data_IF_683324129242
#
_entry.id   IF_683324129242
#
_cell.length_a   1.000
_cell.length_b   1.000
_cell.length_c   1.000
_cell.angle_alpha   90.00
_cell.angle_beta   90.00
_cell.angle_gamma   90.00
#
_symmetry.space_group_name_H-M   'P 1'
#
loop_
_entity.id
_entity.type
_entity.pdbx_description
1 polymer ?
#
# COMPACT_ATOMS: atom_id res chain seq x y z
N UNK A 1 -10.89 -25.34 8.53
CA UNK A 1 -9.61 -25.38 8.28
C UNK A 1 -9.23 -24.12 7.34
N UNK A 2 -9.70 -24.09 6.25
CA UNK A 2 -9.07 -23.09 5.20
C UNK A 2 -7.99 -22.08 5.90
N UNK A 3 -8.78 -21.69 7.37
CA UNK A 3 -7.91 -20.21 7.59
C UNK A 3 -6.54 -20.18 7.95
N UNK A 4 -6.01 -21.43 8.72
CA UNK A 4 -4.78 -21.75 9.25
C UNK A 4 -3.77 -21.95 8.07
N UNK A 5 -3.87 -22.38 7.10
CA UNK A 5 -3.04 -22.77 5.81
C UNK A 5 -2.86 -20.97 5.18
N UNK A 6 -4.29 -19.94 5.10
CA UNK A 6 -4.01 -19.20 4.24
C UNK A 6 -2.75 -18.00 5.26
N UNK A 7 -3.38 -18.02 6.47
CA UNK A 7 -2.44 -17.27 7.27
C UNK A 7 -0.79 -17.91 7.58
N UNK A 8 -0.86 -19.06 7.36
CA UNK A 8 0.58 -19.74 7.44
C UNK A 8 1.27 -18.69 5.85
N UNK A 9 1.00 -18.79 4.82
CA UNK A 9 1.21 -18.40 3.47
C UNK A 9 1.34 -17.06 3.78
N UNK A 10 0.42 -15.98 4.06
CA UNK A 10 0.79 -15.29 4.30
C UNK A 10 2.22 -14.61 5.19
N UNK A 11 2.04 -15.23 6.27
CA UNK A 11 3.54 -15.09 6.67
C UNK A 11 4.86 -15.16 6.36
N UNK A 12 4.86 -16.55 5.82
CA UNK A 12 6.36 -16.28 4.79
C UNK A 12 6.57 -15.45 3.90
N UNK A 13 5.90 -14.88 3.32
CA UNK A 13 6.26 -13.93 2.04
C UNK A 13 7.04 -13.00 2.30
N UNK A 14 7.85 -12.51 1.14
CA UNK A 14 8.60 -11.40 1.48
C UNK A 14 7.88 -9.98 1.08
N UNK A 15 8.11 -8.69 1.76
CA UNK A 15 7.98 -8.08 1.63
C UNK A 15 7.36 -7.18 0.13
N UNK A 16 8.32 -7.89 -0.73
CA UNK A 16 7.94 -7.44 -2.15
C UNK A 16 6.60 -8.63 -2.61
N UNK A 17 6.70 -9.72 -2.03
CA UNK A 17 5.68 -10.89 -2.51
C UNK A 17 4.51 -10.05 -1.97
N UNK A 18 4.44 -9.62 -0.81
CA UNK A 18 3.31 -9.33 0.00
C UNK A 18 2.93 -8.13 -0.98
N UNK A 19 3.71 -6.77 -1.50
CA UNK A 19 3.46 -5.87 -2.43
C UNK A 19 2.26 -6.40 -3.54
N UNK A 20 3.32 -7.95 -4.10
CA UNK A 20 2.68 -8.05 -5.10
C UNK A 20 0.84 -8.37 -5.11
N UNK A 21 0.81 -9.39 -3.82
CA UNK A 21 -0.24 -10.05 -3.66
C UNK A 21 -1.67 -8.88 -3.41
N UNK A 22 -0.65 -7.50 -3.13
CA UNK A 22 -2.02 -6.26 -2.67
C UNK A 22 -2.28 -5.94 -3.80
N UNK A 23 -1.49 -5.87 -4.88
CA UNK A 23 -1.96 -5.41 -6.15
C UNK A 23 -2.61 -6.46 -7.10
N UNK A 24 -2.12 -7.42 -7.19
CA UNK A 24 -3.02 -8.14 -7.67
C UNK A 24 -4.62 -8.43 -7.18
N UNK A 25 -4.87 -8.67 -5.55
CA UNK A 25 -5.98 -8.87 -5.08
C UNK A 25 -6.65 -7.12 -5.26
N UNK A 26 -6.29 -6.01 -5.44
CA UNK A 26 -7.05 -4.90 -5.68
C UNK A 26 -7.28 -4.90 -7.60
N UNK A 27 -6.21 -5.27 -7.89
CA UNK A 27 -6.65 -5.70 -9.53
C UNK A 27 -8.08 -6.40 -9.70
N UNK A 28 -8.14 -7.56 -9.22
CA UNK A 28 -9.51 -8.22 -9.42
C UNK A 28 -10.69 -7.66 -8.47
N UNK A 29 -10.53 -6.98 -7.44
CA UNK A 29 -11.25 -6.65 -6.18
C UNK A 29 -12.12 -5.53 -7.38
N UNK A 30 -11.33 -4.16 -7.88
CA UNK A 30 -11.39 -2.91 -7.80
C UNK A 30 -11.92 -2.95 -9.51
N UNK A 31 -11.02 -3.37 -9.92
CA UNK A 31 -10.67 -3.29 -11.68
C UNK A 31 -10.71 -4.65 -12.70
N UNK A 32 -11.59 -5.76 -11.76
CA UNK A 32 -12.35 -6.96 -12.36
C UNK A 32 -10.85 -8.03 -13.50
N UNK A 33 -9.54 -7.60 -12.84
CA UNK A 33 -8.44 -8.43 -13.84
C UNK A 33 -8.87 -9.92 -13.39
N UNK A 34 -8.14 -10.15 -14.65
CA UNK A 34 -8.27 -11.99 -14.86
C UNK A 34 -6.83 -12.68 -14.79
N UNK A 35 -6.73 -13.32 -14.21
CA UNK A 35 -5.60 -13.95 -14.15
C UNK A 35 -5.68 -15.39 -14.11
N UNK A 36 -4.93 -15.83 -15.12
CA UNK A 36 -4.86 -17.26 -16.32
C UNK A 36 -4.12 -17.46 -14.75
N UNK A 37 -4.76 -19.13 -14.41
CA UNK A 37 -4.16 -19.87 -13.38
C UNK A 37 -3.08 -20.73 -14.25
N UNK A 38 -1.51 -20.39 -13.40
CA UNK A 38 -0.19 -21.48 -13.77
C UNK A 38 -0.58 -22.52 -14.39
N UNK A 39 0.50 -23.21 -14.83
CA UNK A 39 0.15 -24.44 -16.06
C UNK A 39 -0.41 -25.64 -15.60
N UNK A 40 -0.05 -25.64 -14.15
CA UNK A 40 -0.85 -27.21 -14.01
C UNK A 40 -2.35 -27.30 -12.92
N UNK A 41 -2.33 -25.94 -12.88
CA UNK A 41 -3.98 -26.46 -12.07
C UNK A 41 -4.90 -26.31 -13.64
N UNK A 42 -6.22 -26.69 -12.84
CA UNK A 42 -7.54 -27.06 -13.71
C UNK A 42 -7.59 -25.44 -14.63
N UNK A 43 -8.21 -25.24 -15.91
CA UNK A 43 -7.63 -23.73 -16.62
C UNK A 43 -9.09 -23.01 -16.01
N UNK A 44 -8.39 -22.39 -14.85
CA UNK A 44 -9.81 -21.32 -14.01
C UNK A 44 -9.03 -20.31 -14.10
N UNK A 45 -9.58 -18.96 -14.07
CA UNK A 45 -9.60 -17.93 -13.38
C UNK A 45 -9.11 -17.41 -11.77
N UNK A 46 -7.87 -17.41 -11.96
CA UNK A 46 -7.60 -16.89 -9.61
C UNK A 46 -8.62 -16.09 -9.53
N UNK A 47 -8.89 -16.75 -8.26
CA UNK A 47 -9.46 -16.38 -7.40
C UNK A 47 -9.22 -15.33 -6.04
N UNK A 48 -9.67 -14.31 -5.46
CA UNK A 48 -8.91 -13.59 -4.11
C UNK A 48 -8.15 -15.06 -3.39
N UNK A 49 -9.04 -15.99 -2.90
CA UNK A 49 -9.33 -17.09 -2.37
C UNK A 49 -7.73 -17.62 -2.75
N UNK A 50 -7.51 -17.89 -3.69
CA UNK A 50 -6.21 -18.47 -4.89
C UNK A 50 -4.80 -17.79 -4.52
N UNK A 51 -5.21 -16.25 -4.84
CA UNK A 51 -4.05 -15.51 -4.50
C UNK A 51 -3.79 -15.71 -3.10
N UNK A 52 -4.31 -15.28 -2.11
CA UNK A 52 -4.12 -15.49 -0.46
C UNK A 52 -3.45 -16.42 -0.25
N UNK A 53 -3.42 -18.05 -1.14
CA UNK A 53 -3.10 -19.66 -0.77
C UNK A 53 -1.54 -19.58 -1.41
N UNK A 54 -1.14 -19.00 -2.28
CA UNK A 54 -0.27 -19.16 -3.49
C UNK A 54 1.40 -19.13 -2.72
N UNK A 55 2.37 -19.76 -3.20
CA UNK A 55 3.25 -19.79 -2.75
C UNK A 55 3.85 -18.21 -3.12
N UNK A 56 5.14 -18.01 -2.78
CA UNK A 56 5.80 -16.80 -3.05
C UNK A 56 6.46 -16.86 -4.84
N UNK A 57 6.65 -17.92 -4.37
CA UNK A 57 7.21 -18.36 -6.54
C UNK A 57 6.30 -18.23 -7.25
N UNK A 58 4.98 -18.70 -7.01
CA UNK A 58 4.42 -18.58 -7.72
C UNK A 58 3.37 -17.28 -7.78
N UNK A 59 3.13 -16.69 -6.54
CA UNK A 59 2.98 -15.33 -6.71
C UNK A 59 3.94 -14.39 -7.87
N UNK A 60 5.36 -14.69 -7.72
CA UNK A 60 5.89 -13.57 -8.60
C UNK A 60 5.50 -13.97 -9.75
N UNK A 61 5.96 -15.34 -10.19
CA UNK A 61 5.61 -15.70 -11.41
C UNK A 61 4.61 -15.30 -11.67
N UNK A 62 3.13 -14.94 -11.63
CA UNK A 62 1.73 -14.51 -11.70
C UNK A 62 2.11 -13.24 -12.05
N UNK A 63 2.67 -12.47 -11.29
CA UNK A 63 2.65 -11.14 -11.47
C UNK A 63 3.68 -10.55 -12.31
N UNK A 64 4.89 -11.40 -12.91
CA UNK A 64 5.51 -10.88 -13.99
C UNK A 64 4.92 -11.50 -15.46
N UNK A 65 3.86 -12.38 -15.55
CA UNK A 65 3.31 -12.71 -16.68
C UNK A 65 1.71 -11.38 -17.06
N UNK A 66 1.72 -11.00 -15.72
CA UNK A 66 0.36 -10.22 -16.07
C UNK A 66 0.85 -8.61 -16.18
N UNK A 67 -0.64 -7.93 -16.44
CA UNK A 67 -0.61 -6.61 -16.75
C UNK A 67 -1.35 -5.99 -15.34
N UNK A 68 -0.52 -4.79 -14.86
CA UNK A 68 -0.87 -4.35 -13.48
C UNK A 68 -1.45 -2.87 -13.58
N UNK A 69 -0.92 -2.12 -14.82
CA UNK A 69 -0.60 -1.00 -14.71
C UNK A 69 -1.51 0.20 -13.43
N UNK A 70 -2.91 -0.04 -13.65
CA UNK A 70 -3.68 0.97 -13.06
C UNK A 70 -3.45 -0.12 -11.69
N UNK A 71 -3.98 -0.89 -11.12
CA UNK A 71 -3.98 -1.31 -9.82
C UNK A 71 -2.44 -1.21 -9.25
N UNK A 72 -1.36 -1.18 -9.76
CA UNK A 72 -0.26 -0.92 -9.28
C UNK A 72 -0.28 1.18 -8.40
N UNK A 73 -0.38 1.88 -9.21
CA UNK A 73 -0.91 3.30 -8.85
C UNK A 73 -2.29 3.23 -7.70
N UNK A 74 -2.97 2.78 -7.62
CA UNK A 74 -4.02 2.74 -7.21
C UNK A 74 -3.82 2.57 -5.62
N UNK A 75 -2.92 0.90 -5.63
CA UNK A 75 -2.43 0.22 -4.34
C UNK A 75 -1.78 1.51 -3.47
N UNK A 76 -0.24 2.30 -4.88
CA UNK A 76 0.68 2.96 -4.07
C UNK A 76 0.12 3.90 -3.66
N UNK A 77 -1.07 5.07 -3.88
CA UNK A 77 -1.51 5.98 -3.60
C UNK A 77 -2.66 6.10 -2.18
N UNK A 78 -2.90 4.77 -2.37
CA UNK A 78 -3.85 4.29 -0.83
C UNK A 78 -2.81 4.00 0.29
N UNK A 79 -1.73 4.09 0.53
CA UNK A 79 -0.70 4.25 1.39
C UNK A 79 -0.77 5.21 2.52
N UNK A 80 -0.63 4.85 3.80
CA UNK A 80 -0.64 5.89 4.63
C UNK A 80 1.00 6.49 5.02
N UNK A 81 0.90 7.43 5.60
CA UNK A 81 2.29 7.92 5.77
C UNK A 81 3.13 7.03 6.80
N UNK A 82 4.19 7.30 6.66
CA UNK A 82 5.18 6.48 7.83
C UNK A 82 6.09 7.53 8.58
N UNK A 83 5.84 8.28 9.03
CA UNK A 83 6.71 9.30 9.43
C UNK A 83 7.62 9.28 10.73
N UNK A 84 9.13 9.47 10.42
CA UNK A 84 9.95 9.21 11.10
C UNK A 84 10.69 7.79 11.08
N UNK A 85 10.50 7.06 10.05
CA UNK A 85 11.67 6.11 9.28
C UNK A 85 11.86 7.16 8.32
N UNK A 86 13.66 6.36 8.23
CA UNK A 86 14.76 7.22 7.35
C UNK A 86 14.30 6.27 6.05
N UNK A 87 13.62 7.03 4.73
CA UNK A 87 13.93 6.90 3.20
C UNK A 87 15.06 5.36 3.13
N UNK A 88 15.01 4.76 2.29
CA UNK A 88 16.26 3.84 2.01
C UNK A 88 16.09 3.83 0.03
N UNK A 89 15.53 4.94 0.08
CA UNK A 89 15.58 5.16 -1.51
C UNK A 89 17.44 4.91 -2.00
N UNK A 90 17.84 4.34 -3.20
CA UNK A 90 19.41 4.04 -3.29
C UNK A 90 19.43 5.22 -4.54
N UNK A 91 18.84 5.82 -5.07
CA UNK A 91 18.49 6.67 -6.27
C UNK A 91 18.91 8.25 -5.66
N UNK A 92 19.72 8.99 -6.28
CA UNK A 92 20.37 10.07 -5.91
C UNK A 92 18.77 11.06 -6.20
N UNK A 93 17.79 10.99 -6.44
CA UNK A 93 16.86 11.76 -6.90
C UNK A 93 15.85 12.66 -5.91
N UNK A 94 16.43 12.45 -4.31
CA UNK A 94 15.67 13.43 -3.79
C UNK A 94 16.13 14.97 -4.36
N UNK A 95 16.90 15.21 -5.11
CA UNK A 95 17.28 16.37 -5.73
C UNK A 95 16.16 16.95 -6.26
N UNK A 96 15.30 15.95 -7.11
CA UNK A 96 14.33 16.39 -8.08
C UNK A 96 13.06 15.81 -7.44
N UNK A 97 12.71 14.85 -6.40
CA UNK A 97 11.90 14.82 -6.61
C UNK A 97 11.55 14.44 -4.72
N UNK A 98 10.31 15.03 -4.22
CA UNK A 98 9.80 14.62 -3.01
C UNK A 98 9.93 13.06 -2.56
N UNK A 99 10.79 12.63 -1.31
CA UNK A 99 10.77 11.42 -1.03
C UNK A 99 10.28 10.96 -0.21
N UNK A 100 9.27 10.50 0.28
CA UNK A 100 8.27 9.96 1.65
C UNK A 100 8.00 8.38 2.44
N UNK A 101 8.33 8.09 3.04
CA UNK A 101 8.01 6.66 3.63
C UNK A 101 6.61 6.83 3.64
N UNK A 102 5.94 5.73 2.57
CA UNK A 102 4.28 4.81 3.20
C UNK A 102 4.30 4.03 3.68
N UNK A 103 3.52 3.20 3.78
CA UNK A 103 3.06 2.40 4.81
C UNK A 103 1.73 1.77 4.34
N UNK A 104 1.37 0.19 4.32
CA UNK A 104 0.18 -0.23 4.38
C UNK A 104 0.55 -1.08 5.52
N UNK A 105 -0.85 -0.78 6.74
CA UNK A 105 -0.78 -1.69 8.28
C UNK A 105 -1.67 -3.18 7.63
N UNK A 106 -1.17 -4.10 8.22
CA UNK A 106 -1.38 -5.38 8.12
C UNK A 106 -1.69 -6.02 9.02
N UNK A 107 -2.98 -6.41 9.11
CA UNK A 107 -3.61 -7.36 10.04
C UNK A 107 -2.91 -8.39 11.12
N UNK A 108 -1.91 -8.71 11.19
CA UNK A 108 -0.67 -9.16 11.85
C UNK A 108 -0.04 -8.19 12.80
N UNK A 109 -0.29 -6.88 12.63
CA UNK A 109 0.44 -5.79 13.20
C UNK A 109 2.29 -5.42 12.66
N UNK A 110 2.64 -6.11 11.43
CA UNK A 110 3.35 -5.74 10.89
C UNK A 110 2.61 -4.33 9.62
N UNK A 111 3.55 -3.64 9.29
CA UNK A 111 3.71 -2.43 8.36
C UNK A 111 4.17 -3.25 6.98
N UNK A 112 3.48 -3.08 5.97
CA UNK A 112 4.41 -2.90 4.37
C UNK A 112 4.92 -1.90 4.00
N UNK A 113 5.90 -1.51 3.72
CA UNK A 113 7.03 -0.21 3.66
C UNK A 113 7.48 0.31 2.69
N UNK A 114 7.43 1.57 1.61
CA UNK A 114 8.21 2.05 0.67
C UNK A 114 8.55 3.10 0.60
N UNK A 115 9.43 3.78 -0.15
CA UNK A 115 9.42 4.35 -0.45
C UNK A 115 8.52 5.01 -1.82
N UNK A 116 7.66 6.32 -1.06
CA UNK A 116 7.17 7.51 -2.46
C UNK A 116 7.62 8.50 -3.00
N UNK A 117 7.85 7.95 -4.34
CA UNK A 117 8.22 9.21 -4.92
C UNK A 117 7.21 10.41 -5.77
N UNK A 118 7.04 11.74 -5.15
CA UNK A 118 5.96 12.50 -5.72
C UNK A 118 6.95 13.78 -5.99
N UNK A 119 6.09 14.34 -7.24
CA UNK A 119 6.79 16.03 -8.20
C UNK A 119 7.83 15.38 -9.18
N UNK A 120 8.86 16.47 -9.54
CA UNK A 120 9.46 16.42 -10.64
C UNK A 120 8.83 17.13 -11.87
N UNK A 121 7.97 17.89 -11.85
CA UNK A 121 7.66 18.94 -12.15
C UNK A 121 7.00 17.83 -13.97
N UNK A 122 6.53 19.02 -15.02
CA UNK A 122 5.41 17.88 -15.93
C UNK A 122 6.43 16.83 -16.67
N UNK A 123 7.55 17.03 -16.70
CA UNK A 123 8.96 15.71 -16.82
C UNK A 123 9.12 15.11 -15.79
N UNK A 124 9.00 15.04 -15.11
CA UNK A 124 9.17 13.97 -13.77
C UNK A 124 8.68 12.29 -14.45
N UNK A 125 9.15 11.43 -13.61
CA UNK A 125 9.03 9.94 -14.12
C UNK A 125 8.72 9.67 -12.25
N UNK A 126 7.66 9.78 -11.74
CA UNK A 126 7.84 9.12 -10.41
C UNK A 126 7.52 7.62 -10.48
N UNK A 127 6.89 7.47 -11.15
CA UNK A 127 6.56 6.10 -11.63
C UNK A 127 7.26 4.82 -11.89
N UNK A 128 9.16 5.76 -11.94
CA UNK A 128 9.96 4.83 -12.58
C UNK A 128 10.53 4.08 -11.37
N UNK A 129 9.89 4.41 -10.15
CA UNK A 129 11.15 4.26 -8.63
C UNK A 129 9.91 2.96 -8.54
N UNK A 130 10.66 1.60 -8.35
CA UNK A 130 10.33 -0.10 -8.26
C UNK A 130 10.05 -0.13 -6.81
N UNK A 131 9.18 0.57 -6.31
CA UNK A 131 8.34 0.27 -5.02
C UNK A 131 7.83 -1.13 -4.53
N UNK A 132 7.68 -1.75 -5.09
CA UNK A 132 7.27 -3.34 -4.82
C UNK A 132 8.02 -4.03 -4.73
N UNK A 133 9.36 -4.02 -5.14
CA UNK A 133 10.71 -4.73 -5.38
C UNK A 133 11.97 -4.28 -4.02
N UNK A 134 11.77 -3.04 -3.81
CA UNK A 134 12.05 -2.60 -2.44
C UNK A 134 11.25 -2.27 -0.98
N UNK A 135 10.44 -2.77 -1.31
CA UNK A 135 9.27 -2.93 -0.14
C UNK A 135 9.71 -3.43 1.10
N UNK A 136 9.56 -2.94 2.05
CA UNK A 136 10.00 -3.77 3.25
C UNK A 136 9.17 -3.55 4.64
N UNK A 137 9.10 -4.91 5.48
CA UNK A 137 8.07 -4.58 6.78
C UNK A 137 9.33 -3.96 7.90
N UNK A 138 8.03 -3.12 8.44
CA UNK A 138 8.45 -2.58 9.49
C UNK A 138 7.96 -2.72 10.66
N UNK A 139 7.66 -2.47 12.09
CA UNK A 139 6.92 -2.70 12.62
C UNK A 139 6.04 -1.25 13.25
N UNK A 140 4.83 -1.29 13.31
CA UNK A 140 3.65 -0.58 13.79
C UNK A 140 4.25 -0.23 15.57
N UNK A 141 5.08 0.49 16.02
CA UNK A 141 5.73 0.86 17.62
C UNK A 141 4.59 1.73 18.02
N UNK A 142 3.89 2.17 17.94
CA UNK A 142 3.00 2.98 18.82
C UNK A 142 1.74 3.69 17.80
N UNK A 143 0.70 3.96 18.55
CA UNK A 143 -0.74 5.16 17.30
C UNK A 143 -0.67 6.10 18.19
N UNK A 144 -0.57 7.07 17.81
CA UNK A 144 -1.02 8.70 18.53
C UNK A 144 -1.94 9.30 16.90
N UNK A 145 -3.07 9.28 18.45
CA UNK A 145 -4.23 9.91 17.62
C UNK A 145 -4.89 11.50 17.82
N UNK A 146 -5.12 12.54 16.74
CA UNK A 146 -4.59 14.00 17.10
C UNK A 146 -6.40 14.20 16.61
N UNK A 147 -7.00 14.66 17.31
CA UNK A 147 -8.46 15.70 17.38
C UNK A 147 -8.03 16.93 17.04
N UNK A 148 -8.55 16.47 15.78
CA UNK A 148 -8.79 18.33 14.54
C UNK A 148 -10.15 18.87 15.20
N UNK A 149 -10.31 20.05 16.20
CA UNK A 149 -11.37 20.28 16.33
C UNK A 149 -12.02 21.80 15.23
N UNK A 150 -12.47 21.75 15.14
CA UNK A 150 -13.16 22.95 14.09
C UNK A 150 -14.49 23.54 15.00
N UNK A 151 -14.11 24.73 15.30
CA UNK A 151 -15.29 25.36 16.20
C UNK A 151 -16.28 26.48 15.12
N UNK A 152 -17.18 26.77 15.43
CA UNK A 152 -17.67 27.50 14.19
C UNK A 152 -19.13 28.10 15.62
N UNK A 153 -18.38 29.38 15.73
CA UNK A 153 -19.04 30.49 16.38
C UNK A 153 -20.12 31.54 15.91
N UNK A 154 -20.71 31.71 16.39
CA UNK A 154 -22.27 32.70 16.26
C UNK A 154 -22.42 33.68 17.14
N UNK A 155 -22.64 35.19 16.57
CA UNK A 155 -23.04 36.28 18.04
C UNK A 155 -23.79 35.54 19.09
N UNK A 156 -24.11 35.83 20.26
CA UNK A 156 -25.11 35.65 21.28
C UNK A 156 -25.59 36.89 20.89
N UNK A 157 -26.94 36.81 20.68
CA UNK A 157 -27.58 38.06 20.04
C UNK A 157 -28.21 39.22 21.55
N UNK A 158 -28.22 38.46 22.71
CA UNK A 158 -28.56 39.14 23.98
C UNK A 158 -27.25 39.38 25.04
N UNK A 159 -26.29 38.99 24.58
CA UNK A 159 -24.59 39.83 25.69
C UNK A 159 -24.75 40.63 25.61
N UNK A 160 -25.22 41.39 27.20
CA UNK A 160 -24.78 42.40 27.96
C UNK A 160 -23.70 42.84 27.61
N UNK A 161 -23.14 44.03 27.03
CA UNK A 161 -22.04 44.65 26.79
C UNK A 161 -21.02 44.45 27.80
N UNK A 162 -19.63 44.20 27.84
CA UNK A 162 -19.29 44.33 28.72
C UNK A 162 -18.76 46.18 29.06
N UNK A 163 -19.18 46.87 29.94
CA UNK A 163 -18.54 48.00 29.81
C UNK A 163 -17.06 47.98 29.90
N UNK A 164 -15.93 48.46 29.77
CA UNK A 164 -14.86 48.99 30.03
C UNK A 164 -14.12 49.42 31.52
#
# INVERSE_FOLDING_TARGET
>A
MPNASIHHSLNTLTASQMAKLLVMHHGIDAFGYKYDSLRDVPKGLVTLADLASMSGEDLDQLYDESSHDDAVNEVRYSAVDAPGIPCWCHYSWERNYEVEVKAFILPDGRALAFCEMSGGGKHGEPDAYPWIEEAKFIKVSSVEERVIQTYKFEDVPDASEVTP
#
